data_IF_440262690081
#
_entry.id   IF_440262690081
#
_cell.length_a   1.000
_cell.length_b   1.000
_cell.length_c   1.000
_cell.angle_alpha   90.00
_cell.angle_beta   90.00
_cell.angle_gamma   90.00
#
_symmetry.space_group_name_H-M   'P 1'
#
loop_
_entity.id
_entity.type
_entity.pdbx_description
1 polymer ?
#
# COMPACT_ATOMS: atom_id res chain seq x y z
N UNK A 1 -6.73 -5.26 -25.54
CA UNK A 1 -7.53 -6.45 -24.67
C UNK A 1 -6.06 -6.63 -23.41
N UNK A 2 -6.40 -6.02 -22.33
CA UNK A 2 -5.62 -6.47 -21.21
C UNK A 2 -5.64 -7.79 -20.34
N UNK A 3 -4.23 -8.54 -21.10
CA UNK A 3 -4.07 -9.72 -19.83
C UNK A 3 -3.78 -9.51 -18.41
N UNK A 4 -4.76 -9.69 -18.23
CA UNK A 4 -5.04 -9.49 -16.45
C UNK A 4 -4.20 -11.18 -16.19
N UNK A 5 -3.01 -10.78 -15.55
CA UNK A 5 -2.14 -11.33 -15.03
C UNK A 5 -2.97 -12.24 -13.99
N UNK A 6 -3.26 -13.35 -13.81
CA UNK A 6 -3.72 -13.60 -12.41
C UNK A 6 -2.87 -13.71 -11.52
N UNK A 7 -3.19 -12.11 -10.38
CA UNK A 7 -2.38 -11.85 -9.35
C UNK A 7 -2.24 -13.17 -8.27
N UNK A 8 -0.74 -13.03 -8.02
CA UNK A 8 0.03 -14.43 -7.34
C UNK A 8 -0.44 -14.74 -6.15
N UNK A 9 -1.47 -13.82 -5.91
CA UNK A 9 -1.98 -14.07 -3.87
C UNK A 9 -2.54 -15.12 -3.49
N UNK A 10 -2.44 -16.21 -4.36
CA UNK A 10 -3.60 -17.61 -4.13
C UNK A 10 -2.19 -18.57 -4.48
N UNK A 11 -1.11 -18.67 -4.63
CA UNK A 11 -0.10 -20.22 -4.28
C UNK A 11 -0.11 -20.42 -2.64
N UNK A 12 -0.03 -21.64 -1.87
CA UNK A 12 0.17 -21.93 -1.15
C UNK A 12 1.19 -21.79 -0.11
N UNK A 13 1.30 -20.38 0.20
CA UNK A 13 2.26 -19.72 0.99
C UNK A 13 1.75 -18.29 0.80
N UNK A 14 0.50 -18.04 1.52
CA UNK A 14 -0.37 -16.76 1.87
C UNK A 14 0.76 -15.65 2.06
N UNK A 15 1.20 -14.67 1.44
CA UNK A 15 2.06 -13.51 1.72
C UNK A 15 0.57 -12.69 2.26
N UNK A 16 1.15 -11.52 2.83
CA UNK A 16 0.81 -10.33 4.25
C UNK A 16 1.11 -9.03 3.71
N UNK A 17 0.14 -8.34 3.07
CA UNK A 17 -0.04 -7.00 2.70
C UNK A 17 -0.43 -6.13 3.79
N UNK A 18 0.41 -4.72 3.93
CA UNK A 18 -0.48 -4.00 4.81
C UNK A 18 -2.01 -4.22 4.73
N UNK A 19 -2.46 -4.38 3.22
CA UNK A 19 -3.82 -3.95 3.27
C UNK A 19 -4.49 -5.32 3.95
N UNK A 20 -4.33 -6.36 4.27
CA UNK A 20 -4.18 -7.62 4.94
C UNK A 20 -4.21 -7.51 6.19
N UNK A 21 -3.40 -7.19 6.89
CA UNK A 21 -3.27 -6.73 8.49
C UNK A 21 -4.66 -5.95 8.90
N UNK A 22 -4.50 -4.86 8.08
CA UNK A 22 -6.01 -3.53 8.46
C UNK A 22 -7.27 -4.48 8.17
N UNK A 23 -7.00 -5.36 7.10
CA UNK A 23 -8.67 -6.54 7.47
C UNK A 23 -8.54 -6.92 8.37
N UNK A 24 -7.67 -7.89 8.37
CA UNK A 24 -7.26 -9.03 10.43
C UNK A 24 -7.97 -8.19 10.76
N UNK A 25 -6.97 -7.60 11.44
CA UNK A 25 -7.28 -6.05 12.81
C UNK A 25 -9.05 -5.60 12.63
N UNK A 26 -9.45 -5.73 11.42
CA UNK A 26 -11.43 -5.46 11.44
C UNK A 26 -12.19 -6.78 11.19
N UNK A 27 -11.34 -7.36 11.65
CA UNK A 27 -12.18 -8.73 11.41
C UNK A 27 -12.53 -9.21 9.78
N UNK A 28 -12.40 -8.81 9.26
CA UNK A 28 -12.72 -8.81 7.92
C UNK A 28 -11.52 -9.72 7.19
N UNK A 29 -11.68 -10.85 6.16
CA UNK A 29 -10.80 -11.80 5.61
C UNK A 29 -10.78 -10.90 4.03
N UNK A 30 -9.65 -10.27 3.46
CA UNK A 30 -9.42 -10.43 2.81
C UNK A 30 -10.57 -10.79 1.38
N UNK A 31 -11.14 -10.19 0.59
CA UNK A 31 -11.77 -10.89 -0.28
C UNK A 31 -11.30 -10.32 -1.93
N UNK A 32 -11.21 -11.17 -2.63
CA UNK A 32 -11.23 -10.23 -4.18
C UNK A 32 -12.57 -9.53 -4.60
N UNK A 33 -12.10 -8.10 -4.80
CA UNK A 33 -12.79 -7.46 -5.78
C UNK A 33 -12.74 -7.20 -6.66
N UNK A 34 -13.27 -6.43 -8.04
CA UNK A 34 -13.13 -6.20 -9.11
C UNK A 34 -12.66 -4.83 -8.92
N UNK A 35 -11.79 -4.40 -10.08
CA UNK A 35 -11.09 -3.02 -9.57
C UNK A 35 -12.62 -2.18 -10.27
N UNK A 36 -12.92 -1.34 -9.40
CA UNK A 36 -13.67 0.36 -9.20
C UNK A 36 -12.10 0.92 -10.57
N UNK A 37 -13.65 1.89 -11.13
CA UNK A 37 -13.20 2.86 -11.96
C UNK A 37 -12.27 4.03 -11.57
N UNK A 38 -12.60 3.98 -10.03
CA UNK A 38 -11.28 5.11 -9.49
C UNK A 38 -10.21 3.80 -9.50
N UNK A 39 -10.08 2.54 -8.94
CA UNK A 39 -8.98 2.09 -9.17
C UNK A 39 -8.41 2.03 -10.24
N UNK A 40 -8.65 1.79 -11.19
CA UNK A 40 -8.28 1.95 -13.00
C UNK A 40 -7.49 2.99 -12.83
N UNK A 41 -8.35 4.15 -12.39
CA UNK A 41 -7.82 5.77 -13.15
C UNK A 41 -6.41 6.14 -11.93
N UNK A 42 -6.67 5.38 -10.46
CA UNK A 42 -5.62 5.79 -9.91
C UNK A 42 -4.08 4.80 -10.31
N UNK A 43 -4.42 3.46 -10.83
CA UNK A 43 -3.23 2.98 -11.43
C UNK A 43 -2.60 3.48 -12.92
N UNK A 44 -3.59 3.91 -13.69
CA UNK A 44 -3.15 4.99 -14.75
C UNK A 44 -2.53 6.07 -14.62
N UNK A 45 -2.60 6.54 -13.44
CA UNK A 45 -2.23 7.96 -12.79
C UNK A 45 -0.70 7.88 -12.55
N UNK A 46 -0.54 6.76 -11.62
CA UNK A 46 1.04 5.73 -11.69
C UNK A 46 1.41 5.64 -12.40
N UNK A 47 1.09 4.97 -13.63
CA UNK A 47 1.67 4.52 -15.04
C UNK A 47 2.19 6.32 -15.59
N UNK A 48 1.66 7.00 -15.36
CA UNK A 48 1.84 8.33 -16.35
C UNK A 48 2.83 9.00 -15.15
N UNK A 49 2.83 8.91 -13.53
CA UNK A 49 4.05 9.43 -13.10
C UNK A 49 5.37 8.76 -13.46
N UNK A 50 4.97 7.51 -13.47
CA UNK A 50 6.92 6.52 -13.76
C UNK A 50 7.04 7.23 -15.16
N UNK A 51 6.03 7.30 -16.03
CA UNK A 51 6.64 7.66 -17.18
C UNK A 51 6.97 9.18 -17.49
N UNK A 52 7.09 10.36 -16.69
CA UNK A 52 7.17 11.66 -16.50
C UNK A 52 5.82 12.09 -17.61
N UNK A 53 4.96 11.72 -17.49
CA UNK A 53 3.79 12.04 -18.72
C UNK A 53 2.12 12.97 -18.20
N UNK A 54 2.36 13.16 -16.86
CA UNK A 54 1.35 14.17 -16.25
C UNK A 54 1.98 15.31 -16.31
N UNK A 55 0.94 16.04 -17.16
CA UNK A 55 1.29 17.89 -17.16
C UNK A 55 1.76 18.63 -15.69
N UNK A 56 1.49 17.54 -14.63
CA UNK A 56 1.90 18.43 -13.53
C UNK A 56 3.03 17.83 -12.88
N UNK A 57 3.98 18.78 -11.98
CA UNK A 57 5.27 18.77 -11.53
C UNK A 57 4.66 17.58 -10.26
N UNK A 58 5.01 16.20 -10.36
CA UNK A 58 5.11 15.64 -9.11
C UNK A 58 6.39 14.87 -8.64
N UNK A 59 6.46 15.00 -7.39
CA UNK A 59 8.10 14.70 -7.11
C UNK A 59 8.06 12.57 -7.06
N UNK A 60 9.02 12.69 -7.47
CA UNK A 60 9.45 10.91 -7.57
C UNK A 60 11.01 10.39 -7.04
N UNK A 61 11.16 9.81 -6.92
CA UNK A 61 12.64 8.83 -6.30
C UNK A 61 13.11 8.07 -7.37
N UNK A 62 13.88 7.71 -7.19
CA UNK A 62 15.23 6.49 -8.48
C UNK A 62 14.26 5.69 -8.37
N UNK A 63 13.81 4.91 -7.33
CA UNK A 63 13.09 3.50 -8.01
C UNK A 63 11.53 3.67 -8.00
N UNK A 64 10.98 3.06 -9.01
CA UNK A 64 9.65 3.09 -9.09
C UNK A 64 9.22 1.53 -8.89
N UNK A 65 7.93 1.40 -8.42
CA UNK A 65 6.70 0.12 -8.09
C UNK A 65 8.46 -1.15 -7.05
N UNK A 66 9.14 -0.45 -6.28
CA UNK A 66 9.99 -1.04 -5.35
C UNK A 66 9.14 -2.07 -4.67
N UNK A 67 9.70 -3.51 -4.75
CA UNK A 67 8.98 -4.93 -4.63
C UNK A 67 9.55 -4.63 -2.92
N UNK A 68 8.98 -5.20 -1.91
CA UNK A 68 9.86 -5.18 -0.50
C UNK A 68 9.20 -6.66 0.13
N UNK A 69 9.78 -7.55 0.35
CA UNK A 69 9.57 -8.74 1.14
C UNK A 69 10.09 -9.41 2.36
N UNK A 70 9.99 -9.40 3.25
CA UNK A 70 10.04 -10.08 4.18
C UNK A 70 9.35 -10.74 4.94
N UNK A 71 10.01 -12.20 5.04
CA UNK A 71 9.23 -13.46 5.44
C UNK A 71 8.11 -13.59 4.44
N UNK A 72 6.93 -13.68 5.42
CA UNK A 72 5.76 -13.55 4.42
C UNK A 72 4.70 -12.00 4.45
N UNK A 73 5.66 -11.05 4.37
CA UNK A 73 5.32 -9.93 4.48
C UNK A 73 5.31 -9.08 3.31
N UNK A 74 5.02 -8.74 2.39
CA UNK A 74 4.51 -7.93 1.46
C UNK A 74 4.52 -6.97 1.09
N UNK A 75 5.19 -5.73 -0.05
CA UNK A 75 4.25 -4.71 -0.50
C UNK A 75 4.97 -4.33 -1.89
N UNK A 76 4.45 -3.07 -2.27
CA UNK A 76 5.15 -2.37 -3.54
C UNK A 76 5.06 -0.87 -2.71
N UNK A 77 6.30 -0.38 -3.10
CA UNK A 77 6.54 1.37 -3.08
C UNK A 77 6.45 1.42 -4.08
N UNK A 78 5.44 2.62 -4.92
CA UNK A 78 5.16 3.46 -5.37
C UNK A 78 6.68 4.11 -6.35
N UNK A 79 6.93 4.74 -5.11
CA UNK A 79 8.65 5.21 -5.51
C UNK A 79 9.10 5.62 -4.06
N UNK A 80 10.77 5.68 -4.56
CA UNK A 80 11.65 5.86 -3.48
C UNK A 80 13.19 6.06 -3.62
N UNK A 81 13.77 7.14 -2.85
CA UNK A 81 15.00 6.82 -2.66
C UNK A 81 15.75 6.25 -2.06
N UNK A 82 17.38 6.56 -1.58
CA UNK A 82 17.47 6.10 -0.04
C UNK A 82 17.18 6.67 1.10
N UNK A 83 16.45 7.53 1.13
CA UNK A 83 16.13 7.94 2.36
C UNK A 83 14.40 8.53 2.26
N UNK A 84 13.69 8.43 1.44
CA UNK A 84 12.34 8.56 1.35
C UNK A 84 11.39 7.19 0.52
N UNK A 85 10.45 7.25 0.69
CA UNK A 85 9.63 6.56 0.80
C UNK A 85 8.51 7.10 -0.10
N UNK A 86 8.34 7.24 -1.38
CA UNK A 86 6.64 8.20 -1.61
C UNK A 86 5.66 6.94 -2.12
N UNK A 87 4.34 7.79 -1.49
CA UNK A 87 3.06 7.45 -2.00
C UNK A 87 1.86 7.97 -2.51
N UNK A 88 1.64 7.67 -4.22
CA UNK A 88 0.35 8.81 -4.81
C UNK A 88 -0.59 8.57 -4.49
N UNK A 89 -1.29 9.29 -3.97
CA UNK A 89 -2.65 9.07 -3.33
C UNK A 89 -3.69 9.93 -4.74
N UNK A 90 -4.82 9.32 -4.99
CA UNK A 90 -5.87 9.87 -6.07
C UNK A 90 -7.15 10.03 -5.07
N UNK A 91 -7.69 11.20 -5.12
CA UNK A 91 -8.93 11.30 -4.19
C UNK A 91 -9.88 12.43 -4.77
N UNK A 92 -11.15 12.66 -4.39
CA UNK A 92 -12.28 13.35 -4.61
C UNK A 92 -11.76 14.68 -4.07
N UNK A 93 -11.16 14.61 -3.39
CA UNK A 93 -9.95 15.55 -2.14
C UNK A 93 -8.99 14.82 -1.71
N UNK A 94 -8.16 16.49 -1.49
CA UNK A 94 -6.71 15.84 -1.10
C UNK A 94 -7.02 15.51 0.03
N UNK A 95 -6.08 14.59 0.41
CA UNK A 95 -5.77 13.49 2.31
C UNK A 95 -5.38 14.86 3.12
N UNK A 96 -5.97 15.53 4.40
CA UNK A 96 -5.70 15.93 5.04
C UNK A 96 -4.48 15.73 5.31
N UNK A 97 -3.54 16.40 6.31
CA UNK A 97 -2.45 16.01 6.82
C UNK A 97 -2.74 14.45 7.96
N UNK A 98 -3.46 14.85 9.12
CA UNK A 98 -4.22 13.73 10.11
C UNK A 98 -4.70 12.20 8.72
N UNK A 99 -5.33 12.37 7.77
CA UNK A 99 -5.35 10.95 7.49
C UNK A 99 -4.22 10.88 6.54
N UNK A 100 -3.11 11.15 6.37
CA UNK A 100 -1.98 10.88 5.80
C UNK A 100 -1.25 10.76 6.78
N UNK A 101 -0.48 11.21 8.01
CA UNK A 101 0.13 10.81 9.03
C UNK A 101 -0.30 9.50 9.35
N UNK A 102 -1.71 9.50 9.73
CA UNK A 102 -2.28 8.25 10.02
C UNK A 102 -2.06 6.53 9.33
N UNK A 103 -2.02 7.14 8.16
CA UNK A 103 -1.63 6.32 6.78
C UNK A 103 -0.33 5.48 7.09
N UNK A 104 -0.25 4.57 7.53
CA UNK A 104 0.73 3.84 8.23
C UNK A 104 1.39 2.84 7.21
N UNK A 105 0.85 2.77 5.98
CA UNK A 105 0.94 2.14 4.84
C UNK A 105 2.56 2.04 4.57
N UNK A 106 2.87 3.65 4.54
CA UNK A 106 4.66 3.79 4.07
C UNK A 106 5.49 3.24 5.30
N UNK A 107 5.14 3.98 6.65
CA UNK A 107 5.91 3.39 7.62
C UNK A 107 6.23 1.27 7.21
N UNK A 108 5.02 0.88 7.47
CA UNK A 108 4.96 -0.73 7.25
C UNK A 108 6.23 -0.85 6.27
N UNK A 109 5.98 -0.36 4.84
CA UNK A 109 7.00 -0.44 3.58
C UNK A 109 8.10 -0.22 4.10
N UNK A 110 8.41 1.10 4.43
CA UNK A 110 10.10 1.85 5.39
C UNK A 110 10.65 0.49 5.93
N UNK A 111 9.89 -0.62 6.95
CA UNK A 111 10.38 -1.41 7.92
C UNK A 111 10.45 -2.86 6.93
N UNK A 112 9.52 -2.94 6.05
CA UNK A 112 9.81 -4.16 4.93
C UNK A 112 11.45 -3.93 4.15
N UNK A 113 11.45 -2.33 3.57
CA UNK A 113 12.54 -2.26 2.74
C UNK A 113 13.67 -2.13 3.67
N UNK A 114 13.96 -1.86 4.90
CA UNK A 114 14.90 -1.57 6.20
C UNK A 114 15.32 -3.53 6.24
N UNK A 115 13.91 -3.99 6.55
CA UNK A 115 14.50 -5.83 6.56
C UNK A 115 14.88 -6.44 5.15
N UNK A 116 14.53 -6.02 3.76
CA UNK A 116 15.45 -6.19 3.10
C UNK A 116 16.49 -5.64 2.29
N UNK A 117 16.82 -4.83 2.49
CA UNK A 117 17.81 -4.02 2.42
C UNK A 117 19.15 -3.47 2.88
N UNK A 118 19.14 -3.29 4.58
CA UNK A 118 19.32 -2.96 5.32
C UNK A 118 18.98 -1.55 5.54
N UNK A 119 19.01 -0.83 4.64
CA UNK A 119 18.54 0.57 4.08
C UNK A 119 17.41 1.00 5.06
N UNK A 120 17.46 1.66 6.14
CA UNK A 120 16.11 2.30 6.71
C UNK A 120 15.85 3.81 6.20
N UNK A 121 14.53 3.82 5.52
CA UNK A 121 14.29 5.32 5.03
C UNK A 121 13.85 6.50 6.08
N UNK A 122 14.28 7.43 6.21
CA UNK A 122 14.42 8.48 7.32
C UNK A 122 13.17 8.70 6.93
N UNK A 123 12.10 9.29 6.17
CA UNK A 123 10.86 10.02 6.16
C UNK A 123 10.25 9.45 4.61
N UNK A 124 8.70 9.69 5.30
CA UNK A 124 8.07 9.13 4.06
C UNK A 124 6.98 10.70 3.44
N UNK A 125 6.54 10.22 1.82
CA UNK A 125 6.28 11.16 1.20
C UNK A 125 4.48 10.85 0.69
N UNK A 126 3.71 11.54 0.99
CA UNK A 126 2.41 11.12 0.67
C UNK A 126 1.70 12.58 -0.88
N UNK A 127 1.62 11.92 -1.51
CA UNK A 127 1.50 12.76 -2.59
C UNK A 127 0.06 12.73 -2.89
N UNK A 128 -0.87 13.35 -3.11
CA UNK A 128 -1.83 13.77 -2.76
C UNK A 128 -2.65 14.33 -4.01
N UNK A 129 -3.05 13.61 -5.07
CA UNK A 129 -3.64 14.25 -6.39
C UNK A 129 -5.32 14.16 -5.83
N UNK A 130 -5.45 15.91 -6.01
CA UNK A 130 -7.16 15.41 -5.98
C UNK A 130 -7.38 15.25 -7.62
N UNK A 131 -9.14 14.48 -8.06
CA UNK A 131 -9.51 14.09 -9.07
C UNK A 131 -10.91 15.06 -9.10
N UNK A 132 -11.08 15.13 -10.34
CA UNK A 132 -12.74 15.76 -10.58
C UNK A 132 -12.91 15.13 -11.99
N UNK A 133 -14.45 15.22 -12.48
CA UNK A 133 -15.09 14.76 -13.98
C UNK A 133 -14.60 16.19 -14.60
N UNK A 134 -14.31 16.32 -15.66
CA UNK A 134 -14.75 16.83 -17.00
C UNK A 134 -15.42 17.19 -17.51
N UNK A 135 -15.74 18.22 -18.49
CA UNK A 135 -17.07 18.38 -19.43
C UNK A 135 -17.23 16.96 -20.26
N UNK A 136 -16.56 15.96 -20.51
CA UNK A 136 -17.17 15.17 -21.19
C UNK A 136 -16.95 13.57 -20.09
N UNK A 137 -17.45 13.85 -19.16
CA UNK A 137 -17.67 13.09 -17.67
C UNK A 137 -16.36 11.26 -17.48
N UNK A 138 -15.55 12.30 -17.90
CA UNK A 138 -14.28 11.39 -17.71
C UNK A 138 -13.26 11.93 -16.63
N UNK A 139 -12.84 11.13 -15.67
CA UNK A 139 -11.73 11.43 -14.41
C UNK A 139 -10.91 11.88 -14.84
N UNK A 140 -10.24 13.08 -14.55
CA UNK A 140 -9.43 13.75 -14.71
C UNK A 140 -8.56 14.26 -13.08
N UNK A 141 -6.83 14.98 -13.05
CA UNK A 141 -6.39 15.08 -11.90
C UNK A 141 -6.95 17.18 -12.14
N UNK A 142 -7.46 17.45 -10.91
CA UNK A 142 -7.50 18.96 -10.73
C UNK A 142 -6.38 19.33 -10.03
N UNK A 143 -6.09 20.43 -9.89
CA UNK A 143 -5.36 21.25 -9.34
C UNK A 143 -4.18 21.29 -9.29
N UNK A 144 -2.81 21.33 -7.96
CA UNK A 144 -1.34 20.98 -8.26
C UNK A 144 -1.13 19.94 -6.84
N UNK A 145 -0.47 19.22 -6.74
CA UNK A 145 -0.35 17.97 -5.94
C UNK A 145 0.14 18.78 -4.42
N UNK A 146 -0.98 17.92 -3.08
CA UNK A 146 -0.54 18.14 -1.64
C UNK A 146 0.14 17.40 -1.33
N UNK A 147 1.79 17.66 -0.76
CA UNK A 147 2.72 16.63 -0.47
C UNK A 147 2.43 16.83 1.22
N UNK A 148 2.50 15.64 1.74
CA UNK A 148 2.64 15.45 2.88
C UNK A 148 3.88 14.81 3.46
N UNK A 149 5.09 15.47 4.03
CA UNK A 149 5.83 14.98 4.67
C UNK A 149 6.16 14.68 6.17
N UNK A 150 6.66 12.60 6.44
CA UNK A 150 6.51 12.89 7.79
C UNK A 150 7.80 11.80 8.48
N UNK A 151 8.40 12.34 9.24
CA UNK A 151 9.64 11.42 9.55
C UNK A 151 9.02 10.44 10.08
N UNK A 152 9.97 9.21 9.67
CA UNK A 152 9.59 8.03 10.80
C UNK A 152 10.78 7.92 12.20
N UNK A 153 10.30 7.61 13.29
CA UNK A 153 10.74 7.18 14.14
C UNK A 153 10.68 6.16 14.63
N UNK A 154 11.81 5.46 15.66
CA UNK A 154 11.67 4.31 16.19
C UNK A 154 10.05 3.66 16.49
N UNK A 155 9.72 4.68 16.98
CA UNK A 155 8.58 4.26 17.64
C UNK A 155 7.38 3.86 16.77
N UNK A 156 7.49 4.82 15.26
CA UNK A 156 6.22 3.99 14.24
C UNK A 156 7.04 2.61 13.73
N UNK A 157 8.37 2.59 13.83
CA UNK A 157 8.58 1.31 13.32
C UNK A 157 8.11 0.21 14.12
N UNK A 158 8.55 0.41 15.35
CA UNK A 158 7.59 -0.91 16.41
C UNK A 158 6.68 -1.28 16.53
N UNK A 159 5.68 0.37 16.79
CA UNK A 159 4.44 0.10 16.61
C UNK A 159 3.88 -0.70 14.85
N UNK A 160 4.25 -0.37 13.99
CA UNK A 160 4.01 -1.60 12.32
C UNK A 160 4.19 -2.93 12.73
N UNK A 161 5.41 -2.71 13.36
CA UNK A 161 6.09 -4.47 13.62
C UNK A 161 4.96 -4.83 14.51
N UNK A 162 5.05 -4.46 15.63
CA UNK A 162 3.75 -5.30 16.35
C UNK A 162 2.18 -5.73 15.81
N UNK A 163 1.80 -4.46 15.41
CA UNK A 163 0.90 -5.26 14.41
C UNK A 163 0.81 -5.76 12.98
N UNK A 164 1.60 -6.30 12.87
CA UNK A 164 2.27 -7.39 11.39
C UNK A 164 2.28 -8.29 12.39
N UNK A 165 2.94 -8.76 13.53
CA UNK A 165 3.02 -9.68 14.51
C UNK A 165 1.73 -10.73 14.80
N UNK A 166 0.95 -9.19 15.20
CA UNK A 166 -0.47 -9.67 15.86
C UNK A 166 -1.31 -10.06 14.57
N UNK A 167 -1.12 -9.62 13.70
CA UNK A 167 -1.96 -10.13 12.19
C UNK A 167 -1.60 -11.68 12.27
N UNK A 168 -0.01 -12.12 12.08
CA UNK A 168 0.10 -13.26 11.87
C UNK A 168 0.00 -14.02 12.72
N UNK A 169 -0.47 -13.62 14.21
CA UNK A 169 -0.79 -14.81 15.22
C UNK A 169 -1.94 -15.10 15.06
N UNK A 170 -2.95 -13.71 14.87
CA UNK A 170 -4.60 -14.25 13.89
C UNK A 170 -4.45 -15.30 13.19
N UNK A 171 -4.01 -15.41 12.23
CA UNK A 171 -3.71 -15.80 11.00
C UNK A 171 -3.62 -17.74 11.56
N UNK A 172 -2.22 -17.67 12.22
CA UNK A 172 -2.25 -19.07 12.66
C UNK A 172 -3.08 -19.35 13.27
N UNK A 173 -3.91 -18.96 14.57
CA UNK A 173 -5.09 -19.70 15.68
C UNK A 173 -6.27 -19.86 14.45
N UNK A 174 -6.41 -18.79 13.51
CA UNK A 174 -7.46 -19.34 12.36
C UNK A 174 -7.41 -20.55 11.95
N UNK A 175 -6.11 -20.86 11.17
CA UNK A 175 -6.09 -22.24 11.00
C UNK A 175 -5.69 -23.17 11.64
N UNK A 176 -5.29 -22.81 12.83
CA UNK A 176 -5.67 -24.01 14.04
C UNK A 176 -7.12 -24.08 14.21
N UNK A 177 -7.85 -23.36 14.41
CA UNK A 177 -9.59 -23.54 14.79
C UNK A 177 -9.92 -24.37 13.28
N UNK A 178 -9.83 -24.16 12.22
CA UNK A 178 -10.54 -24.37 11.26
C UNK A 178 -9.70 -25.76 11.07
N UNK A 179 -8.86 -26.38 11.22
CA UNK A 179 -8.11 -27.56 11.09
C UNK A 179 -8.84 -28.37 12.50
N UNK A 180 -9.07 -28.33 13.23
CA UNK A 180 -9.75 -28.77 14.51
C UNK A 180 -11.14 -29.04 14.44
N UNK A 181 -12.03 -28.13 14.03
CA UNK A 181 -13.42 -27.96 12.94
C UNK A 181 -13.35 -29.62 12.12
N UNK A 182 -12.59 -29.60 11.05
CA UNK A 182 -12.30 -30.56 10.27
C UNK A 182 -11.82 -31.75 10.59
N UNK A 183 -11.36 -31.87 12.10
CA UNK A 183 -11.19 -33.31 12.79
C UNK A 183 -12.35 -33.84 13.78
N UNK A 184 -12.76 -32.54 14.36
CA UNK A 184 -14.32 -33.08 14.80
C UNK A 184 -15.67 -33.56 13.81
N UNK A 185 -15.77 -33.43 12.64
CA UNK A 185 -16.34 -34.09 11.57
C UNK A 185 -15.75 -35.14 11.21
N UNK A 186 -15.92 -36.54 12.00
CA UNK A 186 -15.24 -37.52 11.62
C UNK A 186 -16.14 -38.67 12.51
#
# INVERSE_FOLDING_TARGET
MYCILPNPRYDNKRVISWSDIVAIENGTYPKSIPPSRKMLFGTYIHNLIEQNKLPICVPKGVHHEFKVQYKRFVGTIDSCDDDTIIDYKTATKHWSRIKAESHEQLVYYGYLRFKNTGILPKRYKIVSLETGLNEDDELVIIGEPRIHIKEITLTDLLRVKARADKALLQLKNASSDDAIKATVIK
#
